data_IF_643153369680
#
_entry.id   IF_643153369680
#
_cell.length_a   1.000
_cell.length_b   1.000
_cell.length_c   1.000
_cell.angle_alpha   90.00
_cell.angle_beta   90.00
_cell.angle_gamma   90.00
#
_symmetry.space_group_name_H-M   'P 1'
#
loop_
_entity.id
_entity.type
_entity.pdbx_description
1 polymer ?
#
# COMPACT_ATOMS: atom_id res chain seq x y z
N UNK A 1 -5.58 47.10 46.80
CA UNK A 1 -5.63 46.08 47.29
C UNK A 1 -4.02 44.70 46.96
N UNK A 2 -3.08 44.85 47.41
CA UNK A 2 -2.70 44.12 48.07
C UNK A 2 -3.12 42.64 47.16
N UNK A 3 -2.36 41.98 47.00
CA UNK A 3 -0.96 41.53 46.84
C UNK A 3 -0.13 40.28 45.99
N UNK A 4 1.27 39.72 45.49
CA UNK A 4 1.24 39.02 45.01
C UNK A 4 1.60 37.71 46.16
N UNK A 5 1.03 36.91 46.02
CA UNK A 5 1.73 35.10 46.59
C UNK A 5 1.67 34.77 45.13
N UNK A 6 3.30 34.12 45.62
CA UNK A 6 3.56 32.78 44.64
C UNK A 6 3.71 31.37 45.83
N UNK A 7 3.30 30.64 44.65
CA UNK A 7 4.10 29.44 45.02
C UNK A 7 3.03 27.83 45.62
N UNK A 8 3.73 26.77 45.49
CA UNK A 8 3.72 25.57 46.05
C UNK A 8 2.77 24.57 45.69
N UNK A 9 2.29 24.00 45.06
CA UNK A 9 3.48 22.89 44.34
C UNK A 9 3.38 21.35 45.34
N UNK A 10 2.43 20.45 44.96
CA UNK A 10 3.08 18.83 45.45
C UNK A 10 1.54 18.16 44.59
N UNK A 11 1.89 16.92 44.25
CA UNK A 11 1.83 16.02 43.76
C UNK A 11 0.56 14.89 43.49
N UNK A 12 0.05 14.43 42.54
CA UNK A 12 -0.48 13.55 42.18
C UNK A 12 0.10 13.41 40.45
N UNK A 13 1.49 12.63 40.37
CA UNK A 13 1.80 11.73 40.26
C UNK A 13 1.11 10.31 39.15
N UNK A 14 1.45 10.42 37.66
CA UNK A 14 1.85 9.75 37.27
C UNK A 14 0.98 8.37 36.90
N UNK A 15 0.67 8.74 35.74
CA UNK A 15 0.59 7.79 34.47
C UNK A 15 0.85 7.81 33.44
N UNK A 16 2.43 7.66 33.48
CA UNK A 16 2.61 6.50 33.46
C UNK A 16 3.05 5.83 31.25
N UNK A 17 3.63 6.88 30.96
CA UNK A 17 4.24 6.98 29.53
C UNK A 17 5.56 6.28 29.81
N UNK A 18 5.50 4.75 29.43
CA UNK A 18 6.16 3.85 29.61
C UNK A 18 5.82 2.62 28.89
N UNK A 19 6.62 1.84 27.56
CA UNK A 19 6.51 0.60 27.25
C UNK A 19 5.83 0.17 26.17
N UNK A 20 6.64 0.61 25.08
CA UNK A 20 7.02 -0.46 24.37
C UNK A 20 5.56 -1.59 23.62
N UNK A 21 5.39 -1.36 22.03
CA UNK A 21 5.50 -2.51 20.98
C UNK A 21 6.55 -3.49 21.61
N UNK A 22 6.62 -4.95 21.59
CA UNK A 22 5.24 -5.01 20.16
C UNK A 22 4.75 -6.65 20.61
N UNK A 23 3.93 -7.28 19.71
CA UNK A 23 3.61 -8.54 19.04
C UNK A 23 2.81 -8.66 17.89
N UNK A 24 3.65 -8.84 16.63
CA UNK A 24 3.20 -9.63 15.37
C UNK A 24 3.46 -11.28 16.22
N UNK A 25 1.78 -11.60 16.06
CA UNK A 25 1.81 -12.82 15.98
C UNK A 25 1.86 -13.10 14.61
N UNK A 26 3.56 -13.68 14.11
CA UNK A 26 3.86 -14.65 13.44
C UNK A 26 3.53 -16.19 13.46
N UNK A 27 2.84 -17.31 12.70
CA UNK A 27 3.04 -18.51 12.65
C UNK A 27 4.78 -19.08 12.72
N UNK A 28 4.92 -19.99 12.96
CA UNK A 28 5.65 -20.43 13.45
C UNK A 28 6.71 -20.89 12.50
N UNK A 29 7.87 -20.76 11.99
CA UNK A 29 8.85 -21.64 11.20
C UNK A 29 8.67 -23.11 11.51
N UNK A 30 8.71 -24.12 10.86
CA UNK A 30 8.31 -25.54 11.03
C UNK A 30 10.30 -25.68 10.78
N UNK A 31 10.68 -26.87 10.99
CA UNK A 31 12.30 -26.73 11.42
C UNK A 31 12.54 -28.30 10.46
N UNK A 32 13.14 -28.38 8.50
CA UNK A 32 13.44 -29.21 8.49
C UNK A 32 14.97 -29.35 8.21
N UNK A 33 15.78 -30.00 9.50
CA UNK A 33 17.32 -30.41 9.29
C UNK A 33 17.62 -31.71 8.21
N UNK A 34 18.40 -30.95 7.13
CA UNK A 34 18.90 -31.58 6.63
C UNK A 34 19.33 -32.71 5.65
N UNK A 35 19.67 -32.82 4.56
CA UNK A 35 21.32 -32.80 4.49
C UNK A 35 21.58 -32.88 3.32
N UNK A 36 22.93 -31.73 2.30
CA UNK A 36 23.71 -32.42 1.37
C UNK A 36 23.79 -32.95 0.07
N UNK A 37 24.08 -31.98 -0.51
CA UNK A 37 24.89 -32.38 -2.04
C UNK A 37 24.90 -31.42 -2.67
N UNK A 38 26.50 -30.72 -2.53
CA UNK A 38 27.23 -29.71 -3.59
C UNK A 38 27.66 -30.42 -4.63
N UNK A 39 28.16 -30.66 -5.64
CA UNK A 39 27.88 -29.87 -6.85
C UNK A 39 28.57 -30.90 -8.05
N UNK A 40 28.55 -30.78 -9.67
CA UNK A 40 28.75 -29.61 -10.59
C UNK A 40 28.33 -29.15 -11.84
N UNK A 41 29.12 -28.40 -12.26
CA UNK A 41 28.88 -27.57 -13.20
C UNK A 41 27.79 -27.80 -14.61
N UNK A 42 27.44 -27.72 -15.59
CA UNK A 42 27.59 -27.21 -16.87
C UNK A 42 26.02 -26.99 -18.03
N UNK A 43 26.05 -26.16 -18.27
CA UNK A 43 25.15 -25.86 -19.64
C UNK A 43 25.98 -26.48 -21.04
N UNK A 44 25.23 -26.58 -22.33
CA UNK A 44 23.57 -26.39 -22.26
C UNK A 44 22.65 -27.43 -23.44
N UNK A 45 21.56 -26.82 -24.68
CA UNK A 45 20.94 -26.93 -25.45
C UNK A 45 19.48 -27.26 -25.79
N UNK A 46 18.84 -26.50 -26.27
CA UNK A 46 17.98 -26.54 -27.25
C UNK A 46 17.60 -28.13 -27.65
N UNK A 47 15.86 -28.38 -27.73
CA UNK A 47 15.41 -28.74 -28.62
C UNK A 47 13.88 -28.49 -28.51
N UNK A 48 13.15 -27.83 -29.81
CA UNK A 48 11.68 -27.91 -29.08
C UNK A 48 10.50 -29.65 -29.76
N UNK A 49 9.59 -29.54 -28.96
CA UNK A 49 8.55 -30.41 -29.64
C UNK A 49 7.23 -29.93 -30.23
N UNK A 50 6.77 -30.54 -31.56
CA UNK A 50 5.84 -29.67 -32.38
C UNK A 50 4.43 -30.30 -31.90
N UNK A 51 3.89 -29.10 -32.04
CA UNK A 51 2.35 -28.47 -32.62
C UNK A 51 1.10 -30.12 -32.73
N UNK A 52 0.08 -29.66 -32.24
CA UNK A 52 -0.98 -29.90 -32.88
C UNK A 52 -2.15 -28.72 -32.54
N UNK A 53 -2.15 -28.20 -34.18
CA UNK A 53 -3.15 -26.85 -34.32
C UNK A 53 -4.78 -27.06 -33.75
N UNK A 54 -4.48 -25.47 -33.09
CA UNK A 54 -6.21 -25.39 -32.80
C UNK A 54 -6.11 -23.63 -33.98
N UNK A 55 -6.93 -23.90 -34.41
CA UNK A 55 -6.95 -22.77 -35.49
C UNK A 55 -7.32 -21.28 -34.85
N UNK A 56 -6.64 -20.55 -34.52
CA UNK A 56 -6.44 -19.32 -34.33
C UNK A 56 -7.98 -18.18 -34.93
N UNK A 57 -8.88 -18.46 -34.19
CA UNK A 57 -10.30 -17.73 -34.34
C UNK A 57 -10.09 -16.65 -34.27
N UNK A 58 -9.65 -15.17 -35.55
CA UNK A 58 -9.45 -14.05 -35.13
C UNK A 58 -10.70 -13.34 -34.39
N UNK A 59 -10.84 -13.42 -33.07
CA UNK A 59 -11.57 -12.30 -32.40
C UNK A 59 -10.76 -11.41 -31.91
N UNK A 60 -10.08 -10.34 -32.31
CA UNK A 60 -9.91 -9.15 -32.29
C UNK A 60 -9.12 -8.95 -30.96
N UNK A 61 -8.06 -9.06 -30.38
CA UNK A 61 -7.32 -8.67 -29.22
C UNK A 61 -7.33 -7.11 -29.28
N UNK A 62 -9.57 -6.95 -28.49
CA UNK A 62 -9.15 -5.71 -27.94
C UNK A 62 -8.25 -5.34 -27.27
N UNK A 63 -7.19 -4.19 -27.53
CA UNK A 63 -6.35 -3.35 -27.12
C UNK A 63 -6.81 -2.57 -25.80
N UNK A 64 -6.22 -3.43 -24.81
CA UNK A 64 -6.38 -2.93 -23.59
C UNK A 64 -4.44 -2.74 -23.40
N UNK A 65 -4.70 -1.39 -23.34
CA UNK A 65 -3.10 -0.74 -23.46
C UNK A 65 -2.69 -1.59 -22.04
N UNK A 66 -1.57 -2.61 -22.33
CA UNK A 66 -0.79 -3.35 -21.70
C UNK A 66 -0.22 -2.24 -20.61
N UNK A 67 -1.04 -2.40 -19.19
CA UNK A 67 -0.42 -1.27 -18.48
C UNK A 67 1.23 -1.21 -18.00
N UNK A 68 1.17 0.17 -18.30
CA UNK A 68 2.70 0.46 -18.67
C UNK A 68 3.23 0.23 -16.70
N UNK A 69 4.12 -1.06 -16.64
CA UNK A 69 5.27 -0.96 -15.67
C UNK A 69 4.90 -0.78 -14.23
N UNK A 70 3.79 -0.52 -13.86
CA UNK A 70 3.76 -0.32 -12.19
C UNK A 70 3.65 -1.37 -11.24
N UNK A 71 4.81 -1.29 -9.97
CA UNK A 71 4.44 -2.61 -9.13
C UNK A 71 3.24 -2.59 -8.58
N UNK A 72 2.51 -1.70 -8.60
CA UNK A 72 1.13 -1.61 -7.83
C UNK A 72 -0.44 -2.46 -8.85
N UNK A 73 -1.03 -3.31 -7.98
CA UNK A 73 -1.90 -3.59 -8.77
C UNK A 73 -3.41 -2.39 -9.42
N UNK A 74 -3.80 -2.28 -10.43
CA UNK A 74 -5.08 -1.10 -11.08
C UNK A 74 -5.86 -1.55 -9.69
N UNK A 75 -6.92 -0.36 -9.25
CA UNK A 75 -8.20 -0.60 -8.50
C UNK A 75 -9.19 -1.44 -9.43
N UNK A 76 -10.57 -2.17 -8.39
CA UNK A 76 -11.11 -3.32 -8.95
C UNK A 76 -12.08 -2.67 -9.61
N UNK A 77 -12.62 -2.91 -10.34
CA UNK A 77 -13.20 -2.14 -11.58
C UNK A 77 -12.64 -0.97 -12.65
N UNK A 78 -11.38 -0.78 -12.76
CA UNK A 78 -10.40 -0.34 -13.71
C UNK A 78 -10.55 1.20 -13.77
N UNK A 79 -11.15 1.63 -13.14
CA UNK A 79 -11.65 3.39 -12.71
C UNK A 79 -10.22 4.34 -12.59
N UNK A 80 -9.03 3.86 -12.36
CA UNK A 80 -7.98 4.36 -12.25
C UNK A 80 -7.12 4.63 -12.99
N UNK A 81 -6.41 5.89 -13.07
CA UNK A 81 -5.26 6.53 -14.02
C UNK A 81 -4.28 6.71 -12.95
N UNK A 82 -2.54 5.57 -13.31
CA UNK A 82 -1.75 5.62 -12.65
C UNK A 82 -1.08 7.52 -12.94
N UNK A 83 -0.92 7.60 -11.62
CA UNK A 83 0.05 8.98 -11.60
C UNK A 83 1.41 8.90 -10.41
N UNK A 84 2.39 8.80 -11.46
CA UNK A 84 3.65 8.47 -11.29
C UNK A 84 4.65 9.70 -10.24
N UNK A 85 3.93 10.67 -10.05
CA UNK A 85 4.25 11.67 -9.59
C UNK A 85 3.75 11.32 -7.53
N UNK A 86 2.40 10.72 -7.51
CA UNK A 86 1.72 10.76 -6.78
C UNK A 86 2.04 9.27 -6.11
N UNK A 87 2.46 8.59 -6.99
CA UNK A 87 2.49 7.22 -6.41
C UNK A 87 0.99 6.28 -6.40
N UNK A 88 0.71 6.83 -6.71
CA UNK A 88 -1.13 6.36 -6.40
C UNK A 88 -1.83 5.98 -8.00
N UNK A 89 -3.09 5.43 -8.01
CA UNK A 89 -3.93 5.50 -9.07
C UNK A 89 -5.17 6.35 -8.76
N UNK A 90 -5.26 7.72 -9.74
CA UNK A 90 -5.96 8.87 -9.06
C UNK A 90 -7.92 7.85 -9.98
N UNK A 91 -8.85 7.68 -9.13
CA UNK A 91 -9.84 7.38 -9.31
C UNK A 91 -10.69 8.77 -10.84
N UNK A 92 -10.87 8.13 -11.74
CA UNK A 92 -11.83 9.05 -12.92
C UNK A 92 -13.00 9.22 -12.19
N UNK A 93 -13.97 10.56 -12.27
CA UNK A 93 -15.17 11.01 -11.92
C UNK A 93 -15.16 10.92 -10.64
N UNK A 94 -14.29 10.78 -9.86
CA UNK A 94 -14.44 11.10 -8.04
C UNK A 94 -13.32 12.48 -7.75
N UNK A 95 -13.48 13.24 -7.37
CA UNK A 95 -12.55 14.23 -6.31
C UNK A 95 -11.88 13.78 -5.66
N UNK A 96 -10.31 13.93 -5.30
CA UNK A 96 -9.66 13.74 -4.28
C UNK A 96 -9.82 12.31 -3.55
N UNK A 97 -9.96 11.35 -4.76
CA UNK A 97 -10.27 9.83 -4.04
C UNK A 97 -8.80 9.07 -5.02
N UNK A 98 -8.03 8.42 -4.92
CA UNK A 98 -7.02 7.56 -4.62
C UNK A 98 -7.16 6.20 -4.50
N UNK A 99 -6.18 5.37 -5.08
CA UNK A 99 -6.03 4.29 -5.19
C UNK A 99 -4.45 3.56 -4.68
N UNK A 100 -4.26 3.10 -4.13
CA UNK A 100 -2.78 1.93 -3.76
C UNK A 100 -2.96 1.08 -3.22
N UNK A 101 -2.79 -0.74 -3.85
CA UNK A 101 -2.30 -1.76 -2.64
C UNK A 101 -3.67 -1.78 -2.05
N UNK A 102 -4.81 -1.67 -2.35
CA UNK A 102 -6.36 -2.33 -2.14
C UNK A 102 -6.81 -1.50 -1.20
N UNK A 103 -6.05 -0.32 -1.06
CA UNK A 103 -6.53 0.44 -0.32
C UNK A 103 -6.80 2.21 -0.97
N UNK A 104 -8.27 2.48 -0.50
CA UNK A 104 -8.77 3.98 -1.75
C UNK A 104 -7.85 5.02 -0.08
N UNK A 105 -7.72 6.08 -0.81
CA UNK A 105 -7.40 7.51 0.23
C UNK A 105 -8.46 8.35 -0.20
N UNK A 106 -8.95 8.98 0.84
CA UNK A 106 -9.89 10.13 0.88
C UNK A 106 -9.40 11.38 1.01
N UNK A 107 -9.31 12.62 0.51
CA UNK A 107 -9.37 13.85 0.96
C UNK A 107 -10.43 14.89 0.95
N UNK A 108 -10.36 15.16 2.36
CA UNK A 108 -12.40 15.88 2.59
C UNK A 108 -11.49 16.51 4.07
N UNK A 109 -10.42 17.80 3.70
CA UNK A 109 -10.18 18.26 4.85
C UNK A 109 -9.38 17.86 5.89
N UNK A 110 -9.61 16.45 5.75
CA UNK A 110 -8.52 15.80 6.78
C UNK A 110 -8.55 14.49 5.70
N UNK A 111 -7.38 13.44 6.00
CA UNK A 111 -6.93 12.50 4.90
C UNK A 111 -8.01 11.52 5.59
N UNK A 112 -8.47 10.10 4.98
CA UNK A 112 -9.22 9.47 5.34
C UNK A 112 -8.97 7.89 4.43
N UNK A 113 -8.79 6.90 4.36
CA UNK A 113 -8.41 5.89 4.09
C UNK A 113 -9.66 4.50 4.19
N UNK A 114 -9.59 3.60 3.34
CA UNK A 114 -10.58 2.60 3.37
C UNK A 114 -10.41 1.46 2.41
N UNK A 115 -10.93 0.59 2.04
CA UNK A 115 -10.50 -0.79 1.05
C UNK A 115 -12.08 -1.05 0.18
N UNK A 116 -12.57 0.34 0.15
CA UNK A 116 -13.73 0.55 -0.73
C UNK A 116 -13.97 2.23 -0.90
N UNK A 117 -14.38 2.29 -2.18
CA UNK A 117 -14.18 3.67 -3.01
C UNK A 117 -15.94 4.28 -2.29
N UNK A 118 -16.51 3.55 -1.52
CA UNK A 118 -17.88 4.09 -0.78
C UNK A 118 -17.67 4.39 0.88
N UNK A 119 -16.41 3.95 1.44
CA UNK A 119 -16.29 3.55 2.78
C UNK A 119 -16.73 2.21 3.05
N UNK A 120 -16.37 1.63 4.39
CA UNK A 120 -16.46 2.52 5.79
C UNK A 120 -15.19 3.17 5.63
N UNK A 121 -14.89 5.06 5.89
CA UNK A 121 -13.81 6.01 5.92
C UNK A 121 -13.50 5.43 7.62
N UNK A 122 -11.89 5.03 7.79
CA UNK A 122 -11.00 5.62 8.84
C UNK A 122 -10.10 6.70 8.68
N UNK A 123 -10.09 7.57 9.83
CA UNK A 123 -9.31 8.83 9.80
C UNK A 123 -7.56 8.79 9.59
N UNK A 124 -6.72 8.87 9.26
CA UNK A 124 -5.36 9.29 9.33
C UNK A 124 -4.61 10.56 8.95
N UNK A 125 -3.48 10.31 9.55
CA UNK A 125 -2.90 11.56 9.52
C UNK A 125 -1.72 11.67 7.90
N UNK A 126 -1.43 12.07 7.33
CA UNK A 126 -0.22 12.56 6.29
C UNK A 126 0.55 11.35 6.37
N UNK A 127 1.21 10.91 7.51
CA UNK A 127 2.14 9.28 8.04
C UNK A 127 1.03 8.35 7.20
N UNK A 128 -0.01 8.02 7.16
CA UNK A 128 -0.69 7.03 6.75
C UNK A 128 -1.22 6.70 5.47
N UNK A 129 -0.66 8.10 4.99
CA UNK A 129 -1.22 8.22 2.68
C UNK A 129 0.29 7.96 2.33
N UNK A 130 0.41 7.99 0.89
CA UNK A 130 1.20 7.64 -0.23
C UNK A 130 2.19 9.28 0.20
N UNK A 131 3.56 9.36 0.18
CA UNK A 131 4.13 10.66 0.20
C UNK A 131 3.99 11.74 -0.80
N UNK A 132 3.39 11.00 -2.41
CA UNK A 132 3.07 12.01 -2.91
C UNK A 132 1.49 12.63 -2.60
N UNK A 133 0.96 12.17 -1.86
CA UNK A 133 -0.33 12.82 -1.82
C UNK A 133 -0.27 13.68 -0.37
N UNK A 134 0.59 13.27 0.50
CA UNK A 134 1.04 14.04 1.47
C UNK A 134 1.41 15.58 1.37
N UNK A 135 1.85 15.62 0.54
CA UNK A 135 3.08 16.59 -0.19
C UNK A 135 2.29 17.49 -0.99
N UNK A 136 1.13 16.77 -1.51
CA UNK A 136 0.24 17.75 -2.56
C UNK A 136 -0.92 18.54 -2.11
N UNK A 137 -1.30 18.05 -0.62
CA UNK A 137 -2.02 18.86 0.08
C UNK A 137 -1.51 19.30 1.58
N UNK A 138 -0.11 19.05 1.64
CA UNK A 138 0.29 20.44 2.81
C UNK A 138 0.94 21.64 1.80
N UNK A 139 0.69 22.02 0.42
CA UNK A 139 1.12 22.62 -0.13
C UNK A 139 -0.61 23.86 0.02
N UNK A 140 -0.80 24.93 0.50
CA UNK A 140 -2.10 26.00 1.04
C UNK A 140 -2.10 26.55 -0.66
#
# INVERSE_FOLDING_TARGET
MKGRILALAALLALAGCAGQQPHTQAPAPVPQPGASGQPPAALPSNKPAPRTAITPNPQNPSNKPRSTHTQFAPPPGGKGRWDPNLGVYVIQGQKDLYYRQRTYYHWDGAWYWGVSPQGPWTATDANGVPPGLSRRYAQP
#
